data_IF_188108388017
#
_entry.id   IF_188108388017
#
_cell.length_a   1.000
_cell.length_b   1.000
_cell.length_c   1.000
_cell.angle_alpha   90.00
_cell.angle_beta   90.00
_cell.angle_gamma   90.00
#
_symmetry.space_group_name_H-M   'P 1'
#
loop_
_entity.id
_entity.type
_entity.pdbx_description
1 polymer ?
#
# COMPACT_ATOMS: atom_id res chain seq x y z
N UNK A 1 32.40 54.85 8.73
CA UNK A 1 31.39 53.96 8.73
C UNK A 1 30.84 55.02 7.93
N UNK A 2 30.20 53.94 6.38
CA UNK A 2 29.61 54.62 5.20
C UNK A 2 28.48 53.80 5.00
N UNK A 3 27.31 54.86 4.71
CA UNK A 3 25.98 53.95 4.87
C UNK A 3 26.01 54.10 2.94
N UNK A 4 25.75 52.71 3.29
CA UNK A 4 25.52 52.32 0.74
C UNK A 4 23.96 53.29 0.73
N UNK A 5 23.78 53.87 -0.10
CA UNK A 5 22.38 54.71 -0.47
C UNK A 5 21.83 53.50 -1.18
N UNK A 6 20.49 53.13 -0.40
CA UNK A 6 19.61 52.13 -0.72
C UNK A 6 19.05 52.55 -2.08
N UNK A 7 19.34 51.69 -3.21
CA UNK A 7 18.61 51.84 -4.36
C UNK A 7 16.76 52.35 -4.28
N UNK A 8 16.18 53.54 -4.72
CA UNK A 8 14.62 53.57 -4.93
C UNK A 8 13.54 52.70 -5.08
N UNK A 9 12.84 52.33 -4.28
CA UNK A 9 11.77 51.22 -4.90
C UNK A 9 11.57 51.27 -6.18
N UNK A 10 11.46 50.65 -7.09
CA UNK A 10 10.61 50.85 -8.66
C UNK A 10 9.18 50.27 -8.58
N UNK A 11 8.18 51.32 -8.44
CA UNK A 11 7.01 50.94 -8.11
C UNK A 11 5.90 49.82 -9.31
N UNK A 12 7.00 49.33 -10.26
CA UNK A 12 6.16 49.12 -11.77
C UNK A 12 6.53 47.44 -11.65
N UNK A 13 7.09 46.91 -11.50
CA UNK A 13 6.79 45.57 -11.15
C UNK A 13 5.66 45.01 -10.10
N UNK A 14 4.96 44.14 -10.38
CA UNK A 14 3.64 43.48 -9.75
C UNK A 14 4.17 42.27 -9.65
N UNK A 15 3.93 42.92 -7.82
CA UNK A 15 4.45 41.66 -6.85
C UNK A 15 3.72 40.35 -7.44
N UNK A 16 3.75 39.49 -7.74
CA UNK A 16 2.98 38.08 -8.21
C UNK A 16 3.80 37.42 -7.04
N UNK A 17 3.31 37.65 -5.85
CA UNK A 17 3.56 36.63 -4.95
C UNK A 17 3.33 34.71 -5.44
N UNK A 18 4.27 34.24 -5.97
CA UNK A 18 4.31 32.67 -6.09
C UNK A 18 4.43 32.29 -4.53
N UNK A 19 2.94 31.45 -4.39
CA UNK A 19 3.42 30.41 -2.96
C UNK A 19 4.74 30.07 -3.55
N UNK A 20 5.27 30.19 -2.28
CA UNK A 20 7.01 29.24 -2.55
C UNK A 20 6.35 27.82 -1.89
N UNK A 21 6.38 26.82 -2.84
CA UNK A 21 6.36 25.74 -3.03
C UNK A 21 7.37 25.52 -1.49
N UNK A 22 6.89 24.44 -0.73
CA UNK A 22 7.84 24.04 0.86
C UNK A 22 9.27 23.55 -0.40
N UNK A 23 10.32 23.99 0.23
CA UNK A 23 11.25 23.04 -0.22
C UNK A 23 11.49 22.19 0.53
N UNK A 24 12.08 20.53 -0.11
CA UNK A 24 12.42 19.48 0.10
C UNK A 24 13.25 19.87 1.29
N UNK A 25 13.15 19.55 2.53
CA UNK A 25 13.92 19.64 3.66
C UNK A 25 15.27 18.61 3.40
N UNK A 26 16.91 18.62 3.29
CA UNK A 26 17.45 17.77 2.49
C UNK A 26 17.98 17.03 3.99
N UNK A 27 18.13 17.75 5.39
CA UNK A 27 18.56 17.20 6.72
C UNK A 27 16.53 16.65 7.33
N UNK A 28 15.82 16.24 6.93
CA UNK A 28 14.71 15.85 7.16
C UNK A 28 14.81 14.34 7.03
N UNK A 29 15.49 13.92 6.23
CA UNK A 29 14.85 12.50 5.73
C UNK A 29 15.35 11.39 6.80
N UNK A 30 14.03 10.71 6.96
CA UNK A 30 13.97 9.62 8.41
C UNK A 30 15.27 8.99 8.06
N UNK A 31 15.93 8.43 8.78
CA UNK A 31 16.94 6.85 8.31
C UNK A 31 16.56 5.70 7.84
N UNK A 32 16.89 5.51 6.92
CA UNK A 32 16.71 4.37 5.87
C UNK A 32 15.95 3.09 6.90
N UNK A 33 16.91 3.23 7.85
CA UNK A 33 16.81 2.01 9.25
C UNK A 33 15.55 1.84 9.92
N UNK A 34 15.13 3.27 9.79
CA UNK A 34 13.44 3.60 10.23
C UNK A 34 12.65 3.26 9.53
N UNK A 35 12.36 3.49 7.96
CA UNK A 35 11.46 3.07 7.37
C UNK A 35 11.47 1.12 7.12
N UNK A 36 12.47 0.65 6.86
CA UNK A 36 12.74 -0.65 6.64
C UNK A 36 11.93 -1.27 8.69
N UNK A 37 12.42 -0.74 9.35
CA UNK A 37 11.67 -1.34 10.31
C UNK A 37 10.58 -1.08 10.59
N UNK A 38 10.06 0.07 10.04
CA UNK A 38 8.37 -0.06 10.10
C UNK A 38 8.05 -0.89 9.28
N UNK A 39 8.31 -1.19 7.88
CA UNK A 39 7.84 -1.87 7.06
C UNK A 39 7.55 -3.17 7.64
N UNK A 40 8.66 -3.43 8.02
CA UNK A 40 8.71 -5.04 8.60
C UNK A 40 7.51 -5.53 9.73
N UNK A 41 7.40 -3.42 10.74
CA UNK A 41 6.49 -3.97 11.91
C UNK A 41 5.18 -3.91 10.93
N UNK A 42 4.84 -3.09 10.28
CA UNK A 42 3.54 -3.00 9.37
C UNK A 42 3.30 -4.64 8.77
N UNK A 43 4.04 -5.03 7.68
CA UNK A 43 3.92 -6.52 7.22
C UNK A 43 3.39 -7.80 8.16
N UNK A 44 4.12 -7.33 9.58
CA UNK A 44 3.85 -8.87 10.52
C UNK A 44 2.28 -8.44 11.31
N UNK A 45 2.25 -7.19 11.39
CA UNK A 45 1.14 -6.67 11.71
C UNK A 45 -0.30 -7.17 10.14
N UNK A 46 0.22 -7.13 9.64
CA UNK A 46 -0.89 -7.54 8.18
C UNK A 46 -0.94 -8.97 7.79
N UNK A 47 -0.07 -9.56 8.15
CA UNK A 47 0.19 -11.12 8.26
C UNK A 47 -1.00 -11.63 9.70
N UNK A 48 -1.30 -10.87 10.42
CA UNK A 48 -2.59 -11.05 11.02
C UNK A 48 -4.03 -10.79 11.10
N UNK A 49 -3.86 -9.33 10.76
CA UNK A 49 -5.24 -8.88 10.33
C UNK A 49 -5.80 -9.66 8.98
N UNK A 50 -5.19 -9.55 7.64
CA UNK A 50 -5.88 -9.85 6.60
C UNK A 50 -6.39 -11.02 7.05
N UNK A 51 -5.44 -12.26 6.92
CA UNK A 51 -6.01 -13.77 7.51
C UNK A 51 -7.09 -13.33 8.42
N UNK A 52 -7.10 -13.14 9.41
CA UNK A 52 -8.48 -12.66 10.43
C UNK A 52 -9.86 -12.02 9.39
N UNK A 53 -9.36 -11.35 9.02
CA UNK A 53 -10.67 -10.71 7.78
C UNK A 53 -11.22 -12.00 6.78
N UNK A 54 -10.53 -12.35 6.30
CA UNK A 54 -10.59 -13.54 5.23
C UNK A 54 -11.63 -14.72 6.14
N UNK A 55 -10.53 -14.89 6.92
CA UNK A 55 -12.03 -15.96 7.87
C UNK A 55 -13.29 -15.52 8.19
N UNK A 56 -13.01 -14.30 8.57
CA UNK A 56 -14.64 -13.58 8.74
C UNK A 56 -15.41 -13.38 7.68
N UNK A 57 -14.77 -12.72 6.75
CA UNK A 57 -15.47 -13.11 5.48
C UNK A 57 -16.21 -14.09 5.07
N UNK A 58 -15.88 -14.92 4.74
CA UNK A 58 -16.07 -16.56 4.62
C UNK A 58 -16.66 -16.99 5.64
N UNK A 59 -16.52 -17.08 6.71
CA UNK A 59 -17.81 -16.97 7.76
C UNK A 59 -18.96 -16.24 7.45
N UNK A 60 -19.43 -15.14 7.00
CA UNK A 60 -20.37 -14.42 6.98
C UNK A 60 -20.72 -14.68 6.11
N UNK A 61 -20.44 -15.35 4.63
CA UNK A 61 -20.50 -15.66 3.12
C UNK A 61 -21.10 -17.11 3.50
N UNK A 62 -20.53 -17.76 4.13
CA UNK A 62 -21.06 -19.43 4.59
C UNK A 62 -22.49 -19.31 5.46
N UNK A 63 -22.88 -18.77 6.42
CA UNK A 63 -24.07 -17.78 7.12
C UNK A 63 -25.05 -17.62 6.09
N UNK A 64 -24.81 -16.69 4.90
CA UNK A 64 -25.33 -16.40 4.51
C UNK A 64 -25.98 -17.30 3.12
N UNK A 65 -24.84 -18.32 2.69
CA UNK A 65 -25.33 -19.33 1.74
C UNK A 65 -26.40 -20.45 2.63
N UNK A 66 -25.83 -20.96 3.73
CA UNK A 66 -26.70 -21.53 5.03
C UNK A 66 -28.45 -21.08 5.38
N UNK A 67 -28.59 -19.93 5.28
CA UNK A 67 -30.12 -18.99 5.29
C UNK A 67 -30.65 -18.96 4.35
N UNK A 68 -29.74 -18.77 2.76
CA UNK A 68 -30.29 -18.47 1.82
C UNK A 68 -31.75 -19.64 2.00
N UNK A 69 -33.21 -18.53 0.69
CA UNK A 69 -34.12 -19.58 0.30
C UNK A 69 -33.56 -20.41 -1.15
N UNK A 70 -33.56 -21.84 -1.50
CA UNK A 70 -33.31 -22.53 -2.59
C UNK A 70 -33.81 -21.21 -4.12
N UNK A 71 -34.63 -20.52 -3.66
CA UNK A 71 -35.19 -19.87 -4.58
C UNK A 71 -34.56 -18.41 -5.11
N UNK A 72 -33.25 -18.21 -3.80
CA UNK A 72 -32.52 -17.06 -4.47
C UNK A 72 -31.50 -17.26 -5.03
N UNK A 73 -30.84 -16.65 -6.09
CA UNK A 73 -30.12 -16.21 -7.07
C UNK A 73 -28.60 -16.67 -6.76
N UNK A 74 -28.04 -17.42 -6.84
CA UNK A 74 -26.83 -17.26 -6.55
C UNK A 74 -25.57 -16.29 -6.28
N UNK A 75 -24.92 -15.92 -5.23
CA UNK A 75 -24.05 -14.78 -5.05
C UNK A 75 -22.93 -15.28 -6.45
N UNK A 76 -22.70 -13.95 -7.02
CA UNK A 76 -21.91 -13.73 -8.46
C UNK A 76 -20.43 -14.12 -8.06
N UNK A 77 -19.84 -14.55 -8.75
CA UNK A 77 -18.01 -14.52 -8.49
C UNK A 77 -17.33 -13.13 -8.23
N UNK A 78 -17.78 -12.36 -9.02
CA UNK A 78 -17.39 -10.99 -8.73
C UNK A 78 -17.54 -10.25 -7.26
N UNK A 79 -19.03 -10.61 -6.98
CA UNK A 79 -19.38 -9.82 -5.29
C UNK A 79 -18.34 -10.82 -3.99
N UNK A 80 -18.04 -12.41 -4.71
CA UNK A 80 -17.54 -13.07 -3.65
C UNK A 80 -16.47 -12.80 -3.83
N UNK A 81 -15.32 -12.56 -4.50
CA UNK A 81 -14.09 -11.73 -4.83
C UNK A 81 -13.66 -10.79 -4.52
N UNK A 82 -14.79 -9.71 -4.33
CA UNK A 82 -14.76 -8.14 -3.55
C UNK A 82 -15.01 -8.37 -2.29
N UNK A 83 -15.86 -9.03 -2.10
CA UNK A 83 -16.16 -9.72 -0.36
C UNK A 83 -15.16 -10.26 0.46
N UNK A 84 -14.44 -11.53 0.04
CA UNK A 84 -13.39 -12.19 0.40
C UNK A 84 -12.12 -11.74 0.53
N UNK A 85 -11.83 -11.31 -0.69
CA UNK A 85 -10.17 -10.45 -0.44
C UNK A 85 -10.40 -8.88 -0.76
N UNK A 86 -11.53 -8.24 -1.39
CA UNK A 86 -11.08 -6.89 -1.80
C UNK A 86 -11.67 -5.87 -0.48
N UNK A 87 -12.11 -6.72 0.78
CA UNK A 87 -12.87 -5.79 2.10
C UNK A 87 -11.64 -6.49 2.62
N UNK A 88 -11.01 -7.14 3.12
CA UNK A 88 -9.90 -7.37 3.42
C UNK A 88 -8.74 -6.89 3.71
N UNK A 89 -8.30 -6.64 1.97
CA UNK A 89 -7.08 -6.16 1.62
C UNK A 89 -7.44 -4.53 1.55
N UNK A 90 -8.69 -3.85 1.59
CA UNK A 90 -8.87 -2.64 1.60
C UNK A 90 -8.52 -2.15 3.23
N UNK A 91 -9.02 -2.39 3.93
CA UNK A 91 -8.51 -2.65 5.74
C UNK A 91 -7.23 -3.24 5.62
N UNK A 92 -6.62 -3.80 4.90
CA UNK A 92 -5.07 -4.28 5.73
C UNK A 92 -4.20 -3.03 4.78
N UNK A 93 -4.36 -2.66 3.67
CA UNK A 93 -3.49 -1.42 3.16
C UNK A 93 -3.93 -0.38 3.83
N UNK A 94 -5.10 -0.14 4.04
CA UNK A 94 -5.81 1.05 4.85
C UNK A 94 -4.72 1.51 6.09
N UNK A 95 -4.95 0.48 6.99
CA UNK A 95 -4.42 0.24 8.44
C UNK A 95 -2.53 0.67 8.29
N UNK A 96 -2.45 -0.39 7.07
CA UNK A 96 -0.91 -0.63 6.71
C UNK A 96 -0.14 0.88 6.32
N UNK A 97 -1.00 1.88 5.57
CA UNK A 97 -0.45 2.97 4.76
C UNK A 97 -0.83 4.03 6.14
N UNK A 98 -1.85 3.81 7.05
CA UNK A 98 -1.81 4.60 8.24
C UNK A 98 -0.66 4.47 9.23
N UNK A 99 -0.31 3.31 9.29
CA UNK A 99 1.13 3.41 10.39
C UNK A 99 2.58 3.64 9.51
N UNK A 100 2.32 3.38 8.11
CA UNK A 100 3.57 4.04 7.64
C UNK A 100 3.34 5.78 7.41
N UNK A 101 2.49 6.40 7.31
CA UNK A 101 2.31 7.65 7.47
C UNK A 101 2.91 8.38 8.52
N UNK A 102 2.63 6.94 9.74
CA UNK A 102 2.88 7.94 11.12
C UNK A 102 4.44 8.22 11.03
N UNK A 103 5.51 7.69 10.32
CA UNK A 103 7.13 7.67 10.78
C UNK A 103 7.43 8.72 9.04
N UNK A 104 6.55 8.96 8.47
CA UNK A 104 7.03 10.08 7.29
C UNK A 104 6.32 11.29 7.86
N UNK A 105 5.41 11.95 9.05
CA UNK A 105 5.52 12.84 9.28
C UNK A 105 3.89 13.84 8.01
N UNK A 106 3.96 14.85 9.36
CA UNK A 106 2.10 15.70 9.17
C UNK A 106 2.52 16.42 7.63
N UNK A 107 3.57 16.49 6.84
CA UNK A 107 3.76 17.62 5.89
C UNK A 107 3.13 16.71 4.94
N UNK A 108 2.69 15.09 4.95
CA UNK A 108 2.31 14.62 3.86
C UNK A 108 0.70 14.26 4.50
N UNK A 109 -0.39 14.75 3.60
CA UNK A 109 -1.70 14.79 3.66
C UNK A 109 -2.15 13.01 4.08
N UNK A 110 -2.53 13.19 5.27
CA UNK A 110 -2.97 11.68 5.78
C UNK A 110 -4.25 11.13 4.84
N UNK A 111 -4.77 11.79 3.63
CA UNK A 111 -6.00 11.68 3.51
C UNK A 111 -5.77 10.70 2.52
N UNK A 112 -5.24 11.84 1.61
CA UNK A 112 -4.44 11.11 0.36
C UNK A 112 -3.37 9.93 0.54
N UNK A 113 -2.86 9.93 1.25
CA UNK A 113 -1.51 8.58 1.48
C UNK A 113 -2.21 7.35 1.70
N UNK A 114 -3.42 7.58 3.10
CA UNK A 114 -4.03 6.27 3.14
C UNK A 114 -5.03 6.12 2.31
N UNK A 115 -6.25 6.94 1.95
CA UNK A 115 -6.90 6.23 0.75
C UNK A 115 -6.19 6.38 -0.57
N UNK A 116 -5.73 6.83 -1.30
CA UNK A 116 -5.41 6.61 -2.23
C UNK A 116 -4.70 5.28 -2.69
N UNK A 117 -3.72 4.51 -1.32
CA UNK A 117 -2.87 3.99 -1.26
C UNK A 117 -4.08 2.39 -0.74
N UNK A 118 -5.04 2.85 -0.05
CA UNK A 118 -6.23 1.51 0.04
C UNK A 118 -6.73 1.44 -0.99
N UNK A 119 -7.40 2.53 -1.80
CA UNK A 119 -8.10 2.05 -3.02
C UNK A 119 -7.66 1.67 -4.03
N UNK A 120 -6.62 2.17 -4.27
CA UNK A 120 -5.75 1.67 -5.79
C UNK A 120 -5.09 0.58 -5.65
N UNK A 121 -4.63 0.40 -4.45
CA UNK A 121 -3.60 -0.77 -3.89
C UNK A 121 -4.80 -1.75 -4.12
N UNK A 122 -5.97 -2.16 -3.71
CA UNK A 122 -7.13 -2.86 -3.60
C UNK A 122 -7.71 -2.84 -5.07
N UNK A 123 -7.59 -2.34 -6.14
CA UNK A 123 -8.52 -2.21 -6.99
C UNK A 123 -7.47 -2.42 -7.60
N UNK A 124 -6.03 -2.11 -7.93
CA UNK A 124 -5.04 -3.40 -8.75
C UNK A 124 -5.13 -4.50 -8.13
N UNK A 125 -4.81 -4.91 -7.13
CA UNK A 125 -5.19 -6.52 -6.59
C UNK A 125 -6.02 -6.88 -7.26
N UNK A 126 -7.63 -6.45 -7.34
CA UNK A 126 -8.87 -7.04 -7.75
C UNK A 126 -8.82 -7.27 -9.10
N UNK A 127 -8.27 -6.30 -9.79
CA UNK A 127 -8.02 -6.05 -11.05
C UNK A 127 -7.25 -7.40 -12.01
N UNK A 128 -6.00 -7.68 -10.83
CA UNK A 128 -5.05 -8.67 -11.34
C UNK A 128 -5.52 -10.41 -11.14
N UNK A 129 -6.52 -9.96 -10.03
CA UNK A 129 -6.98 -11.65 -9.68
C UNK A 129 -8.05 -11.56 -10.31
N UNK A 130 -8.94 -10.57 -11.24
CA UNK A 130 -9.86 -10.96 -12.03
C UNK A 130 -9.08 -11.90 -13.50
N UNK A 131 -8.00 -11.21 -13.85
CA UNK A 131 -7.19 -11.82 -14.71
C UNK A 131 -6.69 -13.42 -14.55
N UNK A 132 -6.46 -13.46 -13.43
CA UNK A 132 -6.25 -15.11 -13.07
C UNK A 132 -7.27 -16.28 -12.79
N UNK A 133 -9.11 -15.47 -12.60
CA UNK A 133 -9.44 -16.35 -12.22
C UNK A 133 -9.79 -17.49 -13.69
N UNK A 134 -10.22 -18.90 -13.61
CA UNK A 134 -10.08 -20.17 -12.06
C UNK A 134 -8.97 -19.88 -11.65
N UNK A 135 -8.65 -19.45 -10.16
CA UNK A 135 -7.39 -19.45 -9.31
C UNK A 135 -7.05 -21.01 -9.09
N UNK A 136 -6.27 -21.73 -9.88
CA UNK A 136 -5.72 -23.01 -9.65
C UNK A 136 -4.01 -23.20 -10.36
N UNK A 137 -3.97 -23.83 -8.76
CA UNK A 137 -2.18 -24.31 -9.38
C UNK A 137 -2.09 -25.68 -9.44
N UNK A 138 -1.27 -25.67 -10.60
CA UNK A 138 -0.90 -27.54 -11.30
C UNK A 138 0.09 -27.62 -10.40
N UNK A 139 1.05 -26.93 -9.86
CA UNK A 139 2.54 -27.10 -9.15
C UNK A 139 2.86 -26.03 -8.36
N UNK A 140 3.55 -26.55 -7.15
CA UNK A 140 3.78 -25.23 -6.13
C UNK A 140 4.39 -24.28 -6.57
N UNK A 141 5.49 -24.31 -7.67
CA UNK A 141 6.04 -23.42 -8.24
C UNK A 141 4.90 -22.80 -8.93
N UNK A 142 3.94 -22.87 -9.41
CA UNK A 142 3.10 -21.86 -9.84
C UNK A 142 2.82 -20.91 -9.15
N UNK A 143 2.38 -21.45 -7.39
CA UNK A 143 1.55 -20.99 -6.46
C UNK A 143 2.68 -20.16 -5.86
N UNK A 144 4.08 -20.28 -5.91
CA UNK A 144 5.17 -19.43 -5.25
C UNK A 144 4.97 -18.26 -5.91
N UNK A 145 5.25 -18.59 -7.26
CA UNK A 145 5.15 -17.78 -8.67
C UNK A 145 3.67 -16.27 -8.41
N UNK A 146 2.92 -17.03 -8.35
CA UNK A 146 1.34 -16.26 -8.00
C UNK A 146 1.42 -15.22 -6.96
N UNK A 147 2.03 -15.94 -5.71
CA UNK A 147 2.36 -15.13 -4.48
C UNK A 147 3.49 -13.79 -4.59
N UNK A 148 4.37 -14.58 -5.53
CA UNK A 148 5.55 -13.43 -5.90
C UNK A 148 5.19 -11.84 -6.55
N UNK A 149 4.22 -12.46 -7.57
CA UNK A 149 3.92 -11.38 -8.60
C UNK A 149 2.75 -10.94 -7.70
N UNK A 150 1.98 -11.18 -6.90
CA UNK A 150 0.52 -10.21 -6.16
C UNK A 150 1.37 -9.99 -5.10
N UNK A 151 2.57 -10.12 -4.47
CA UNK A 151 3.08 -9.34 -3.52
C UNK A 151 3.95 -7.74 -4.27
N UNK A 152 4.60 -8.16 -5.55
CA UNK A 152 5.57 -7.41 -6.49
C UNK A 152 4.95 -6.50 -6.80
N UNK A 153 3.24 -6.99 -7.73
CA UNK A 153 2.44 -5.99 -8.25
C UNK A 153 1.82 -4.74 -6.83
N UNK A 154 1.13 -5.37 -5.56
CA UNK A 154 0.38 -4.51 -5.20
C UNK A 154 1.12 -3.90 -4.57
N UNK A 155 2.63 -4.25 -3.94
CA UNK A 155 4.00 -3.56 -3.48
C UNK A 155 4.38 -2.51 -4.39
N UNK A 156 4.13 -2.16 -5.74
CA UNK A 156 5.14 -1.38 -6.37
C UNK A 156 3.51 -0.42 -6.55
N UNK A 157 2.41 -0.77 -6.54
CA UNK A 157 1.15 0.11 -7.11
C UNK A 157 1.27 0.97 -5.75
N UNK A 158 1.35 0.44 -4.76
CA UNK A 158 1.15 1.48 -3.39
C UNK A 158 2.28 2.14 -2.87
N UNK A 159 3.52 1.72 -3.09
CA UNK A 159 4.98 2.50 -2.89
C UNK A 159 4.75 3.34 -4.24
N UNK A 160 4.81 3.51 -5.53
CA UNK A 160 4.51 4.19 -6.92
C UNK A 160 3.26 5.33 -5.96
N UNK A 161 2.18 5.00 -5.01
CA UNK A 161 1.09 6.04 -4.99
C UNK A 161 1.59 6.96 -3.33
N UNK A 162 2.43 6.49 -2.43
CA UNK A 162 3.08 6.96 -1.46
C UNK A 162 4.65 8.07 -1.93
N UNK A 163 5.04 7.01 -3.06
CA UNK A 163 6.25 8.17 -3.61
C UNK A 163 5.76 8.99 -3.93
N UNK A 164 4.49 8.95 -4.84
CA UNK A 164 3.95 10.82 -5.08
C UNK A 164 3.53 11.75 -4.34
N UNK A 165 3.29 11.39 -3.38
CA UNK A 165 3.22 12.20 -2.27
C UNK A 165 4.23 12.46 -1.44
N UNK A 166 5.10 11.62 -1.34
CA UNK A 166 6.48 11.83 -0.60
C UNK A 166 7.71 12.81 -1.20
N UNK A 167 7.13 12.53 -2.73
CA UNK A 167 8.07 13.82 -3.50
C UNK A 167 8.12 15.20 -3.57
N UNK A 168 6.62 15.38 -2.89
CA UNK A 168 6.32 17.32 -2.60
C UNK A 168 6.94 17.42 -1.43
N UNK A 169 7.72 16.59 -0.50
CA UNK A 169 8.08 17.24 0.71
C UNK A 169 9.42 16.91 1.09
N UNK A 170 9.79 15.56 0.49
CA UNK A 170 11.37 14.83 0.64
C UNK A 170 12.40 14.77 -0.94
N UNK A 171 13.52 14.89 -0.71
CA UNK A 171 14.01 14.84 -2.00
C UNK A 171 14.75 13.63 -2.15
N UNK A 172 15.29 12.46 -1.36
CA UNK A 172 15.39 10.98 -1.46
C UNK A 172 14.04 9.97 -1.33
N UNK A 173 12.85 10.83 -1.58
CA UNK A 173 11.77 9.93 -1.60
C UNK A 173 11.88 8.55 -2.24
N UNK A 174 12.37 8.31 -3.53
CA UNK A 174 12.65 7.57 -4.47
C UNK A 174 13.25 6.54 -3.74
N UNK A 175 13.91 6.22 -2.53
CA UNK A 175 13.70 5.09 -1.48
C UNK A 175 12.72 4.48 -1.21
N UNK A 176 11.88 5.26 -1.02
CA UNK A 176 10.37 4.79 -0.63
C UNK A 176 10.31 3.52 -1.50
N UNK A 177 10.16 3.38 -2.26
CA UNK A 177 9.42 2.97 -3.31
C UNK A 177 10.02 1.44 -3.47
N UNK A 178 11.64 1.42 -3.28
CA UNK A 178 12.06 0.70 -3.63
C UNK A 178 12.11 -0.34 -1.94
N UNK A 179 12.49 0.02 -0.87
CA UNK A 179 11.68 -0.31 0.55
C UNK A 179 10.35 -0.90 0.36
N UNK A 180 9.48 -0.49 -0.34
CA UNK A 180 8.09 -0.92 -0.43
C UNK A 180 8.18 -2.48 -0.87
N UNK A 181 8.71 -2.03 -2.08
CA UNK A 181 8.85 -3.20 -3.44
C UNK A 181 9.59 -4.74 -2.75
N UNK A 182 11.06 -4.26 -2.58
CA UNK A 182 11.69 -5.20 -1.71
C UNK A 182 11.20 -5.73 -0.45
N UNK A 183 10.61 -4.67 0.37
CA UNK A 183 10.46 -5.48 1.93
C UNK A 183 9.51 -6.55 1.81
N UNK A 184 7.95 -5.72 0.92
CA UNK A 184 6.47 -6.50 1.14
C UNK A 184 7.09 -7.92 -0.18
N UNK A 185 7.72 -8.05 -0.88
CA UNK A 185 7.90 -8.87 -2.21
C UNK A 185 8.73 -9.92 -1.27
N UNK A 186 9.70 -9.58 -0.78
CA UNK A 186 10.67 -10.70 -0.01
C UNK A 186 10.43 -11.10 1.17
N UNK A 187 9.38 -10.48 2.24
CA UNK A 187 8.95 -11.07 3.34
C UNK A 187 7.50 -11.72 2.92
N UNK A 188 6.49 -11.54 1.83
CA UNK A 188 5.68 -11.87 1.62
C UNK A 188 5.66 -13.31 0.96
N UNK A 189 6.74 -13.56 -0.38
CA UNK A 189 7.30 -14.61 -0.35
C UNK A 189 7.82 -15.81 0.48
N UNK A 190 8.52 -14.87 1.22
CA UNK A 190 9.38 -15.86 2.88
C UNK A 190 8.14 -16.47 3.60
N UNK A 191 7.28 -15.26 3.75
CA UNK A 191 6.39 -16.34 4.69
C UNK A 191 5.36 -17.20 4.15
N UNK A 192 4.53 -16.85 3.07
CA UNK A 192 3.43 -17.59 2.37
C UNK A 192 4.11 -18.45 1.41
N UNK A 193 5.29 -18.19 0.96
CA UNK A 193 6.04 -18.90 -0.82
C UNK A 193 6.66 -20.57 0.08
N UNK A 194 7.64 -19.66 1.34
CA UNK A 194 8.27 -21.14 1.83
C UNK A 194 7.79 -21.62 3.11
N UNK A 195 6.64 -20.66 3.90
CA UNK A 195 6.08 -21.21 5.14
C UNK A 195 5.56 -22.41 4.00
N UNK A 196 4.69 -23.00 3.18
CA UNK A 196 4.10 -23.66 2.94
C UNK A 196 4.77 -25.05 2.43
N UNK A 197 5.75 -24.75 1.97
CA UNK A 197 6.61 -25.68 1.00
C UNK A 197 7.45 -26.46 2.75
N UNK A 198 7.71 -25.85 4.06
CA UNK A 198 8.14 -26.55 5.13
C UNK A 198 6.95 -27.09 5.73
N UNK A 199 5.46 -27.12 5.76
CA UNK A 199 4.31 -27.87 5.58
C UNK A 199 3.88 -28.95 5.11
N UNK A 200 4.25 -29.01 3.86
CA UNK A 200 4.00 -30.16 3.17
C UNK A 200 4.89 -31.15 2.78
N UNK A 201 6.15 -30.74 3.14
CA UNK A 201 7.38 -31.86 3.24
C UNK A 201 7.84 -31.88 4.75
N UNK A 202 6.97 -32.13 5.78
CA UNK A 202 7.18 -32.65 6.88
C UNK A 202 5.80 -34.08 7.00
#
# INVERSE_FOLDING_TARGET
>A
MSEEPQPPLNPTKPTYHVPSAPLADPDRSPSVGGWIGMHCLVFGLSCLIFPILVVGCVLILAAFDQSSSPTQAPLSDGFKLIFVVGIPAFITIYAASLLLWAVVGDDVQRASWVNNSAIVGTIGLLAWLSTKQPIKFSALDDYTLFVFQSFALTSSIIGWVQWLELRKTIDHAWQWPLITIGMWTGLGTMTIGFGIHGLIFR
#
